data_IF_765651370583
#
_entry.id   IF_765651370583
#
_cell.length_a   1.000
_cell.length_b   1.000
_cell.length_c   1.000
_cell.angle_alpha   90.00
_cell.angle_beta   90.00
_cell.angle_gamma   90.00
#
_symmetry.space_group_name_H-M   'P 1'
#
loop_
_entity.id
_entity.type
_entity.pdbx_description
1 polymer ?
#
# COMPACT_ATOMS: atom_id res chain seq x y z
N UNK A 1 19.57 14.28 15.76
CA UNK A 1 20.12 13.23 15.50
C UNK A 1 18.95 12.27 15.34
N UNK A 2 18.60 11.48 14.60
CA UNK A 2 17.48 10.45 14.50
C UNK A 2 17.85 9.46 15.95
N UNK A 3 16.92 9.47 16.65
CA UNK A 3 16.96 8.09 17.71
C UNK A 3 16.44 7.23 17.33
N UNK A 4 17.34 6.46 16.70
CA UNK A 4 16.81 5.03 15.88
C UNK A 4 16.24 4.00 16.84
N UNK A 5 16.92 3.65 17.57
CA UNK A 5 16.28 2.64 18.84
C UNK A 5 15.27 2.95 19.89
N UNK A 6 14.69 4.72 19.71
CA UNK A 6 13.68 4.84 20.15
C UNK A 6 12.28 4.57 19.26
N UNK A 7 12.45 4.59 18.03
CA UNK A 7 12.12 4.70 16.93
C UNK A 7 11.33 3.27 16.79
N UNK A 8 12.16 2.51 17.00
CA UNK A 8 12.39 1.11 16.70
C UNK A 8 11.49 0.25 17.67
N UNK A 9 11.92 0.87 19.07
CA UNK A 9 11.30 0.28 20.39
C UNK A 9 9.63 0.89 20.49
N UNK A 10 9.19 2.03 20.09
CA UNK A 10 8.43 2.91 20.53
C UNK A 10 6.82 1.51 19.56
N UNK A 11 7.56 0.82 18.64
CA UNK A 11 6.10 0.01 18.10
C UNK A 11 6.56 -1.68 18.33
N UNK A 12 7.42 -1.61 19.39
CA UNK A 12 8.32 -3.14 18.87
C UNK A 12 8.46 -3.54 18.06
N UNK A 13 9.63 -3.06 16.99
CA UNK A 13 9.87 -3.56 16.05
C UNK A 13 11.27 -4.84 16.42
N UNK A 14 11.42 -6.21 15.67
CA UNK A 14 12.71 -6.84 16.39
C UNK A 14 13.77 -6.70 15.61
N UNK A 15 13.43 -6.23 13.90
CA UNK A 15 14.74 -5.56 13.39
C UNK A 15 14.92 -4.61 12.43
N UNK A 16 15.80 -4.16 12.33
CA UNK A 16 16.08 -3.12 11.00
C UNK A 16 17.50 -3.17 10.33
N UNK A 17 17.43 -3.64 9.12
CA UNK A 17 18.36 -3.68 8.24
C UNK A 17 18.56 -2.21 7.23
N UNK A 18 19.66 -2.27 7.71
CA UNK A 18 20.30 -0.90 6.40
C UNK A 18 21.19 -1.56 5.24
N UNK A 19 20.46 -1.39 4.03
CA UNK A 19 21.08 -2.48 2.75
C UNK A 19 21.69 -1.21 1.91
N UNK A 20 23.15 -1.23 1.88
CA UNK A 20 23.94 0.10 1.52
C UNK A 20 24.93 -1.08 0.59
N UNK A 21 24.81 -0.65 -0.81
CA UNK A 21 25.53 -1.05 -1.84
C UNK A 21 25.60 -0.03 -2.88
N UNK A 22 27.23 0.78 -3.24
CA UNK A 22 27.27 1.42 -3.73
C UNK A 22 27.86 1.34 -5.68
N UNK A 23 28.07 -0.40 -5.21
CA UNK A 23 28.51 -0.70 -7.10
C UNK A 23 27.27 -0.63 -7.50
N UNK A 24 25.80 -1.14 -7.08
CA UNK A 24 24.68 -0.50 -7.62
C UNK A 24 23.99 0.56 -7.53
N UNK A 25 24.45 1.52 -6.39
CA UNK A 25 23.18 2.57 -6.15
C UNK A 25 22.22 2.35 -5.13
N UNK A 26 22.01 0.80 -4.64
CA UNK A 26 21.59 0.36 -4.10
C UNK A 26 21.33 1.43 -2.34
N UNK A 27 20.25 1.91 -1.81
CA UNK A 27 20.13 2.29 -0.36
C UNK A 27 18.75 1.93 -0.14
N UNK A 28 18.86 0.68 0.88
CA UNK A 28 17.16 0.16 1.17
C UNK A 28 17.33 -0.03 2.66
N UNK A 29 16.28 0.02 3.21
CA UNK A 29 15.82 -0.64 4.41
C UNK A 29 14.56 -1.79 4.70
N UNK A 30 15.01 -2.74 5.25
CA UNK A 30 14.44 -3.45 5.71
C UNK A 30 13.99 -3.68 6.91
N UNK A 31 12.11 -3.60 7.63
CA UNK A 31 12.30 -3.78 8.87
C UNK A 31 10.91 -5.16 9.01
N UNK A 32 11.59 -5.38 10.20
CA UNK A 32 10.79 -6.74 10.44
C UNK A 32 10.44 -6.22 11.40
N UNK A 33 8.85 -6.48 11.87
CA UNK A 33 8.10 -6.10 12.79
C UNK A 33 8.10 -7.14 13.83
N UNK A 34 7.39 -7.92 13.40
CA UNK A 34 7.10 -8.97 14.03
C UNK A 34 7.05 -10.92 13.89
N UNK A 35 8.00 -11.51 14.23
CA UNK A 35 7.81 -12.84 13.90
C UNK A 35 7.29 -14.15 14.10
N UNK A 36 6.79 -13.56 15.66
CA UNK A 36 5.85 -14.93 16.47
C UNK A 36 4.85 -15.77 15.83
N UNK A 37 4.03 -15.25 14.67
CA UNK A 37 3.19 -15.99 13.40
C UNK A 37 3.88 -17.00 12.24
N UNK A 38 5.11 -16.95 11.98
CA UNK A 38 6.10 -17.01 11.28
C UNK A 38 7.08 -15.75 10.30
N UNK A 39 7.51 -16.14 9.41
CA UNK A 39 8.64 -15.41 9.05
C UNK A 39 7.49 -13.90 8.16
N UNK A 40 8.49 -13.05 8.66
CA UNK A 40 7.62 -11.67 8.22
C UNK A 40 7.63 -11.22 6.62
N UNK A 41 6.31 -10.91 6.17
CA UNK A 41 6.06 -10.99 4.67
C UNK A 41 6.09 -9.59 4.66
N UNK A 42 6.02 -8.60 3.38
CA UNK A 42 5.65 -7.81 2.70
C UNK A 42 6.90 -7.11 2.32
N UNK A 43 5.81 -6.42 0.77
CA UNK A 43 6.48 -5.74 0.07
C UNK A 43 7.59 -5.07 -0.15
N UNK A 44 8.43 -4.99 -1.22
CA UNK A 44 9.79 -3.78 -1.42
C UNK A 44 9.06 -2.37 -1.94
N UNK A 45 8.71 -1.04 -1.52
CA UNK A 45 8.73 0.11 -1.93
C UNK A 45 9.95 0.72 -2.38
N UNK A 46 9.87 1.25 -3.72
CA UNK A 46 10.93 2.27 -4.20
C UNK A 46 10.40 2.92 -4.20
N UNK A 47 10.42 4.33 -3.88
CA UNK A 47 9.76 5.48 -3.67
C UNK A 47 11.15 6.72 -3.32
N UNK A 48 11.09 7.91 -4.20
CA UNK A 48 12.39 9.27 -3.60
C UNK A 48 11.71 10.02 -2.31
N UNK A 49 12.07 9.19 -1.61
CA UNK A 49 12.15 9.92 0.19
C UNK A 49 13.10 11.02 0.04
N UNK A 50 12.30 11.95 0.84
CA UNK A 50 12.93 13.54 0.80
C UNK A 50 13.69 12.94 1.50
N UNK A 51 14.00 12.13 2.79
CA UNK A 51 15.13 11.97 3.35
C UNK A 51 15.38 10.60 3.92
N UNK A 52 16.53 10.14 4.60
CA UNK A 52 16.56 9.08 4.98
C UNK A 52 15.33 7.97 6.30
N UNK A 53 15.16 9.44 7.09
CA UNK A 53 14.76 9.60 8.13
C UNK A 53 12.92 8.77 7.72
N UNK A 54 12.25 9.79 6.85
CA UNK A 54 10.88 9.35 5.94
C UNK A 54 11.11 8.18 5.54
N UNK A 55 11.99 7.76 4.88
CA UNK A 55 11.98 6.17 4.66
C UNK A 55 12.09 5.21 5.48
N UNK A 56 12.87 5.72 7.00
CA UNK A 56 12.33 4.78 8.01
C UNK A 56 11.45 5.25 8.35
N UNK A 57 10.46 6.03 8.51
CA UNK A 57 9.52 5.52 9.58
C UNK A 57 8.29 5.20 8.73
N UNK A 58 8.37 5.44 7.65
CA UNK A 58 7.37 4.85 6.60
C UNK A 58 7.34 3.14 6.04
N UNK A 59 9.01 2.71 6.37
CA UNK A 59 9.12 1.33 6.17
C UNK A 59 8.60 0.50 8.00
N UNK A 60 8.64 1.58 8.78
CA UNK A 60 8.53 0.83 10.19
C UNK A 60 6.88 0.71 10.14
N UNK A 61 6.28 2.11 9.88
CA UNK A 61 4.48 2.02 10.11
C UNK A 61 3.99 0.91 9.35
N UNK A 62 4.70 0.76 7.98
CA UNK A 62 4.31 -0.57 6.82
C UNK A 62 4.25 -1.92 7.47
N UNK A 63 5.37 -2.39 7.87
CA UNK A 63 6.01 -3.15 8.13
C UNK A 63 5.00 -3.75 9.78
N UNK A 64 4.98 -2.80 10.58
CA UNK A 64 3.52 -3.02 11.62
C UNK A 64 2.25 -3.08 11.13
N UNK A 65 1.44 -2.42 10.06
CA UNK A 65 0.94 -2.80 9.41
C UNK A 65 0.65 -4.34 8.22
N UNK A 66 1.81 -4.92 7.93
CA UNK A 66 1.64 -5.86 7.77
C UNK A 66 1.58 -6.92 8.67
N UNK A 67 1.70 -6.80 9.82
CA UNK A 67 1.74 -7.70 11.13
C UNK A 67 0.01 -7.87 11.26
N UNK A 68 -0.73 -6.81 11.61
CA UNK A 68 -1.92 -6.60 11.85
C UNK A 68 -2.85 -7.06 10.85
N UNK A 69 -2.37 -6.97 9.50
CA UNK A 69 -3.03 -8.01 8.33
C UNK A 69 -3.15 -9.34 7.69
N UNK A 70 -1.93 -9.64 8.31
CA UNK A 70 -1.63 -11.03 8.29
C UNK A 70 -2.47 -11.71 9.51
N UNK A 71 -2.41 -11.19 10.89
CA UNK A 71 -2.76 -11.51 12.14
C UNK A 71 -4.67 -11.44 11.60
N UNK A 72 -5.17 -10.19 11.30
CA UNK A 72 -6.68 -10.45 11.02
C UNK A 72 -7.43 -11.41 9.83
N UNK A 73 -6.25 -11.54 9.47
CA UNK A 73 -6.41 -12.80 7.93
C UNK A 73 -6.17 -14.16 8.51
N UNK A 74 -5.89 -14.48 9.46
CA UNK A 74 -6.02 -15.42 10.18
C UNK A 74 -4.18 -16.50 9.25
N UNK A 75 -3.28 -15.16 8.64
CA UNK A 75 -2.35 -16.00 8.34
C UNK A 75 -0.84 -16.23 9.26
N UNK A 76 -0.65 -17.28 8.98
CA UNK A 76 0.64 -17.96 10.35
C UNK A 76 1.97 -16.96 9.57
N UNK A 77 1.91 -15.99 9.51
CA UNK A 77 2.71 -15.40 8.81
C UNK A 77 3.54 -13.84 9.78
N UNK A 78 4.71 -13.62 9.59
CA UNK A 78 4.94 -12.01 10.39
C UNK A 78 4.57 -11.17 9.81
N UNK A 79 4.76 -9.80 9.98
CA UNK A 79 4.85 -8.68 9.16
C UNK A 79 6.57 -8.06 9.11
N UNK A 80 6.81 -7.67 8.04
CA UNK A 80 8.08 -7.07 7.47
C UNK A 80 7.30 -5.86 6.07
N UNK A 81 8.38 -5.24 6.10
CA UNK A 81 8.43 -4.15 5.12
C UNK A 81 10.23 -3.67 4.36
N UNK A 82 10.13 -3.56 3.17
CA UNK A 82 11.05 -2.49 2.65
C UNK A 82 10.99 -1.18 1.69
N UNK A 83 11.56 -0.64 1.47
CA UNK A 83 11.75 -0.04 1.16
C UNK A 83 13.19 0.60 0.30
N UNK A 84 13.04 1.11 -0.75
CA UNK A 84 14.53 1.45 -1.76
C UNK A 84 14.11 2.96 -1.89
N UNK A 85 15.75 3.85 -1.79
CA UNK A 85 15.06 5.02 -1.41
C UNK A 85 15.52 5.38 -3.13
N UNK A 86 14.74 5.85 -3.93
CA UNK A 86 15.36 6.06 -5.59
C UNK A 86 13.76 6.62 -6.26
N UNK A 87 14.28 6.75 -7.35
CA UNK A 87 13.05 7.37 -8.49
C UNK A 87 13.21 5.90 -8.88
N UNK A 88 11.58 5.36 -9.05
CA UNK A 88 11.24 3.70 -9.89
C UNK A 88 11.25 3.77 -11.47
N UNK A 89 11.33 5.29 -11.78
CA UNK A 89 11.86 5.35 -13.42
C UNK A 89 12.87 5.40 -13.93
N UNK A 90 14.31 6.43 -12.60
CA UNK A 90 15.07 6.28 -13.42
C UNK A 90 16.18 5.89 -12.57
N UNK A 91 16.28 5.28 -11.25
CA UNK A 91 17.15 4.62 -10.65
C UNK A 91 16.95 3.13 -10.74
N UNK A 92 15.69 2.62 -11.47
CA UNK A 92 15.80 0.81 -11.24
C UNK A 92 16.40 0.61 -12.21
N UNK A 93 17.35 -0.62 -12.01
CA UNK A 93 18.13 -1.30 -12.64
C UNK A 93 17.99 -2.96 -12.01
N UNK A 94 18.26 -3.61 -12.96
CA UNK A 94 18.61 -5.52 -12.44
C UNK A 94 19.58 -5.19 -11.50
N UNK A 95 20.83 -4.79 -11.58
CA UNK A 95 21.82 -4.65 -10.68
C UNK A 95 21.70 -4.47 -9.50
N UNK A 96 20.51 -3.17 -9.45
CA UNK A 96 20.17 -3.03 -8.00
C UNK A 96 19.03 -4.03 -7.70
N UNK A 97 18.01 -4.40 -8.23
CA UNK A 97 17.65 -5.22 -7.90
C UNK A 97 17.74 -6.26 -7.43
N UNK A 98 18.71 -7.11 -8.21
CA UNK A 98 19.62 -8.29 -7.77
C UNK A 98 20.20 -7.80 -6.07
N UNK A 99 20.91 -6.67 -6.06
CA UNK A 99 22.09 -6.36 -4.67
C UNK A 99 20.84 -6.55 -3.58
N UNK A 100 19.24 -6.01 -3.65
CA UNK A 100 18.59 -5.96 -2.77
C UNK A 100 18.52 -7.55 -2.45
N UNK A 101 18.20 -8.29 -3.79
CA UNK A 101 18.00 -9.76 -3.19
C UNK A 101 19.11 -10.42 -2.59
N UNK A 102 20.08 -10.26 -2.82
CA UNK A 102 20.84 -10.37 -1.25
C UNK A 102 21.18 -10.12 -0.52
N UNK A 103 20.85 -9.00 0.00
CA UNK A 103 20.52 -9.06 1.40
C UNK A 103 19.21 -9.22 1.79
N UNK A 104 18.14 -9.55 1.04
CA UNK A 104 16.84 -10.34 1.28
C UNK A 104 17.54 -12.27 1.87
N UNK A 105 18.29 -12.37 0.97
CA UNK A 105 19.05 -13.63 1.33
C UNK A 105 19.66 -13.96 2.25
N UNK A 106 20.32 -12.69 2.85
CA UNK A 106 20.89 -12.63 4.02
C UNK A 106 20.66 -13.16 5.66
N UNK A 107 19.30 -12.57 4.95
CA UNK A 107 18.24 -12.60 6.23
C UNK A 107 17.66 -14.20 6.67
N UNK A 108 18.10 -14.91 5.93
CA UNK A 108 17.73 -16.72 6.15
C UNK A 108 16.75 -17.39 5.91
N UNK A 109 15.42 -16.28 5.20
CA UNK A 109 13.99 -17.01 5.01
C UNK A 109 13.49 -16.05 6.14
N UNK A 110 14.14 -15.08 7.02
CA UNK A 110 13.15 -14.10 8.14
C UNK A 110 11.97 -13.40 7.15
N UNK A 111 12.42 -13.11 6.56
CA UNK A 111 11.57 -11.49 5.42
C UNK A 111 11.72 -12.34 4.27
N UNK A 112 10.33 -12.21 3.88
CA UNK A 112 10.06 -12.36 2.53
C UNK A 112 9.36 -11.59 2.02
N UNK A 113 10.29 -10.80 0.47
CA UNK A 113 9.57 -9.89 0.02
C UNK A 113 8.63 -10.13 -0.78
N UNK A 114 7.91 -8.73 -1.45
CA UNK A 114 6.55 -9.02 -2.38
C UNK A 114 7.01 -7.40 -3.26
N UNK A 115 6.49 -7.28 -4.44
CA UNK A 115 5.56 -6.39 -4.91
C UNK A 115 4.74 -5.35 -4.30
N UNK A 116 5.35 -4.04 -4.11
CA UNK A 116 4.64 -2.71 -3.71
C UNK A 116 4.28 -1.70 -4.73
N UNK A 117 4.68 -0.74 -4.47
CA UNK A 117 4.66 0.79 -5.11
C UNK A 117 5.87 1.19 -5.61
N UNK A 118 6.28 1.38 -7.06
CA UNK A 118 7.33 1.64 -7.41
C UNK A 118 7.84 0.27 -8.10
N UNK A 119 6.93 -0.82 -7.77
CA UNK A 119 7.62 -2.26 -7.83
C UNK A 119 6.72 -3.06 -9.05
N UNK A 120 7.27 -4.00 -10.14
CA UNK A 120 6.60 -4.84 -10.75
C UNK A 120 6.65 -6.34 -10.29
N UNK A 121 5.77 -7.08 -11.35
CA UNK A 121 6.02 -8.56 -11.01
C UNK A 121 7.33 -9.00 -11.71
N UNK A 122 7.94 -8.23 -12.50
CA UNK A 122 9.51 -8.65 -13.62
C UNK A 122 10.41 -8.10 -12.41
N UNK A 123 10.50 -7.07 -11.75
CA UNK A 123 11.36 -6.94 -10.85
C UNK A 123 11.39 -7.92 -9.61
N UNK A 124 10.15 -8.44 -9.05
CA UNK A 124 10.43 -9.53 -8.15
C UNK A 124 11.35 -10.71 -8.49
N UNK A 125 11.04 -10.97 -10.15
CA UNK A 125 12.00 -11.79 -10.98
C UNK A 125 13.46 -11.28 -10.80
N UNK A 126 13.70 -10.35 -10.53
CA UNK A 126 15.28 -10.23 -10.32
C UNK A 126 15.69 -10.34 -9.23
N UNK A 127 14.47 -10.09 -8.57
CA UNK A 127 15.41 -10.12 -6.52
C UNK A 127 15.00 -12.27 -7.07
N UNK A 128 14.48 -12.84 -7.27
CA UNK A 128 14.67 -14.00 -6.99
C UNK A 128 15.41 -15.07 -7.29
N UNK A 129 16.44 -14.36 -8.66
CA UNK A 129 17.78 -14.56 -8.99
C UNK A 129 18.53 -15.36 -8.09
N UNK A 130 18.71 -14.23 -6.89
CA UNK A 130 19.71 -13.99 -5.57
C UNK A 130 19.03 -14.48 -4.50
N UNK A 131 17.75 -14.84 -4.28
CA UNK A 131 16.48 -15.29 -3.30
C UNK A 131 15.58 -16.58 -3.19
N UNK A 132 15.03 -17.49 -2.58
CA UNK A 132 13.77 -18.05 -2.63
C UNK A 132 13.12 -16.78 -1.93
N UNK A 133 13.01 -16.41 -0.58
CA UNK A 133 12.55 -15.34 0.02
C UNK A 133 11.45 -13.91 -0.49
N UNK A 134 10.81 -14.55 -1.92
CA UNK A 134 10.41 -13.43 -2.79
C UNK A 134 8.73 -14.10 -3.19
N UNK A 135 8.13 -13.28 -3.22
CA UNK A 135 6.45 -13.92 -3.44
C UNK A 135 5.96 -12.65 -4.45
N UNK A 136 5.01 -12.87 -5.44
CA UNK A 136 4.29 -11.58 -6.16
C UNK A 136 5.29 -12.22 -7.59
N UNK A 137 6.07 -13.32 -7.60
CA UNK A 137 6.35 -13.62 -9.21
C UNK A 137 5.69 -14.03 -10.09
N UNK A 138 6.12 -14.09 -11.41
CA UNK A 138 4.89 -14.61 -12.32
C UNK A 138 4.50 -16.10 -11.93
N UNK A 139 3.27 -16.43 -12.96
CA UNK A 139 2.35 -18.37 -12.71
C UNK A 139 3.31 -18.85 -13.11
N UNK A 140 3.82 -18.45 -14.15
CA UNK A 140 5.41 -19.60 -14.83
C UNK A 140 6.66 -19.98 -14.12
N UNK A 141 6.84 -18.89 -13.07
CA UNK A 141 7.46 -19.11 -12.30
C UNK A 141 7.30 -19.95 -10.56
N UNK A 142 6.07 -20.07 -10.59
CA UNK A 142 5.56 -20.82 -9.49
C UNK A 142 4.85 -19.89 -8.30
N UNK A 143 4.60 -18.29 -9.22
CA UNK A 143 4.02 -17.37 -8.18
C UNK A 143 2.39 -17.47 -8.21
N UNK A 144 1.82 -16.32 -7.54
CA UNK A 144 0.33 -15.97 -7.78
C UNK A 144 0.06 -14.65 -8.91
N UNK A 145 1.68 -14.01 -9.03
CA UNK A 145 1.51 -12.95 -9.93
C UNK A 145 1.09 -11.26 -9.64
N UNK A 146 0.75 -10.60 -9.97
CA UNK A 146 -0.10 -9.37 -9.41
C UNK A 146 -1.04 -9.44 -8.67
N UNK A 147 -1.07 -8.89 -7.44
CA UNK A 147 -1.97 -9.21 -6.11
C UNK A 147 -2.86 -7.88 -6.38
N UNK A 148 -2.71 -7.14 -7.31
CA UNK A 148 -3.84 -6.01 -7.41
C UNK A 148 -5.30 -6.37 -7.40
N UNK A 149 -5.44 -7.27 -8.68
CA UNK A 149 -7.01 -7.98 -9.01
C UNK A 149 -7.55 -8.08 -7.88
N UNK A 150 -6.73 -9.42 -7.31
CA UNK A 150 -7.43 -9.73 -6.05
C UNK A 150 -7.49 -8.61 -4.60
N UNK A 151 -6.25 -7.32 -4.67
CA UNK A 151 -6.84 -6.73 -3.45
C UNK A 151 -7.80 -5.65 -3.90
N UNK A 152 -8.21 -5.53 -5.36
CA UNK A 152 -9.16 -4.72 -5.94
C UNK A 152 -10.59 -5.29 -5.25
N UNK A 153 -10.40 -6.40 -5.73
CA UNK A 153 -12.02 -7.21 -5.16
C UNK A 153 -11.75 -6.93 -3.11
N UNK A 154 -10.85 -7.78 -2.83
CA UNK A 154 -10.88 -7.34 -0.77
C UNK A 154 -10.78 -5.90 -0.92
N UNK A 155 -10.72 -4.99 -1.47
CA UNK A 155 -11.44 -3.38 -1.40
C UNK A 155 -13.10 -3.49 -1.58
N UNK A 156 -13.69 -3.73 -2.79
CA UNK A 156 -14.67 -3.97 -2.97
C UNK A 156 -15.92 -4.41 -1.88
N UNK A 157 -15.15 -6.02 -1.81
CA UNK A 157 -15.81 -6.69 -0.94
C UNK A 157 -15.93 -5.97 1.07
N UNK A 158 -15.00 -5.78 1.44
CA UNK A 158 -14.89 -4.77 2.44
C UNK A 158 -16.00 -3.59 2.39
N UNK A 159 -15.85 -2.64 1.18
CA UNK A 159 -16.86 -1.72 1.21
C UNK A 159 -17.93 -1.97 1.03
N UNK A 160 -18.62 -2.87 0.60
CA UNK A 160 -19.91 -3.49 0.79
C UNK A 160 -20.02 -3.83 2.46
N UNK A 161 -19.41 -4.57 2.51
CA UNK A 161 -19.35 -5.07 4.31
C UNK A 161 -19.54 -3.87 5.42
N UNK A 162 -18.83 -2.60 5.04
CA UNK A 162 -18.69 -1.67 6.14
C UNK A 162 -19.88 -0.50 5.25
N UNK A 163 -20.45 -0.75 3.90
CA UNK A 163 -21.82 -0.13 4.02
C UNK A 163 -22.91 -0.69 4.53
N UNK A 164 -23.09 -1.89 4.30
CA UNK A 164 -24.04 -3.01 5.33
C UNK A 164 -24.08 -3.14 6.44
N UNK A 165 -22.91 -2.78 7.68
CA UNK A 165 -22.73 -2.19 8.91
C UNK A 165 -23.28 -0.75 8.93
N UNK A 166 -22.73 -0.30 8.52
CA UNK A 166 -23.32 1.29 8.36
C UNK A 166 -24.44 1.97 8.24
N UNK A 167 -24.67 1.74 7.28
CA UNK A 167 -25.69 2.01 6.44
C UNK A 167 -27.08 0.73 6.19
N UNK A 168 -26.84 -0.22 6.40
CA UNK A 168 -27.75 -1.06 6.02
C UNK A 168 -27.76 -1.88 4.56
N UNK A 169 -26.61 -0.94 3.84
CA UNK A 169 -26.79 -0.99 2.32
C UNK A 169 -26.24 -2.50 1.54
N UNK A 170 -26.51 -3.19 1.04
CA UNK A 170 -25.93 -4.27 0.28
C UNK A 170 -25.38 -3.85 -0.85
N UNK A 171 -25.98 -3.13 -2.01
CA UNK A 171 -25.17 -2.71 -2.84
C UNK A 171 -24.65 -1.24 -3.42
N UNK A 172 -23.89 -0.74 -4.09
CA UNK A 172 -23.17 0.32 -4.37
C UNK A 172 -24.15 0.78 -5.72
N UNK A 173 -24.70 0.20 -6.17
CA UNK A 173 -25.65 1.21 -7.15
C UNK A 173 -26.27 2.11 -7.02
N UNK A 174 -25.70 3.45 -7.83
CA UNK A 174 -26.19 4.66 -7.28
C UNK A 174 -25.83 4.70 -6.71
N UNK A 175 -24.68 4.86 -5.65
CA UNK A 175 -24.09 5.91 -4.70
C UNK A 175 -22.95 6.38 -5.48
N UNK A 176 -22.63 7.44 -4.77
CA UNK A 176 -21.38 8.15 -5.06
C UNK A 176 -20.14 7.74 -4.52
N UNK A 177 -19.56 7.19 -4.56
CA UNK A 177 -17.74 6.57 -4.48
C UNK A 177 -16.89 7.71 -4.88
N UNK A 178 -16.29 8.05 -4.26
CA UNK A 178 -14.65 9.09 -4.40
C UNK A 178 -13.70 8.20 -4.60
N UNK A 179 -12.87 7.71 -5.56
CA UNK A 179 -11.35 6.90 -5.39
C UNK A 179 -10.41 7.76 -5.37
N UNK A 180 -9.35 7.69 -4.62
CA UNK A 180 -8.11 8.64 -5.02
C UNK A 180 -7.34 7.85 -5.06
N UNK A 181 -6.54 7.96 -6.45
CA UNK A 181 -5.21 6.94 -7.08
C UNK A 181 -5.60 5.75 -7.77
N UNK A 182 -5.52 6.53 -9.16
CA UNK A 182 -6.09 5.12 -9.96
C UNK A 182 -4.73 4.05 -10.73
N UNK A 183 -3.71 3.83 -9.35
CA UNK A 183 -3.08 2.67 -9.92
C UNK A 183 -3.58 1.73 -10.69
N UNK A 184 -2.23 0.81 -10.24
CA UNK A 184 -3.38 -0.64 -10.29
C UNK A 184 -4.50 -1.17 -9.40
N UNK A 185 -4.51 -1.18 -8.41
CA UNK A 185 -5.35 -1.78 -7.26
C UNK A 185 -6.84 -0.31 -7.64
N UNK A 186 -6.91 0.75 -7.97
CA UNK A 186 -7.79 1.56 -7.98
C UNK A 186 -8.47 1.20 -9.23
N UNK A 187 -7.45 1.34 -10.22
CA UNK A 187 -7.90 1.00 -11.51
C UNK A 187 -8.56 -0.30 -11.22
N UNK A 188 -8.89 -1.51 -11.01
CA UNK A 188 -9.13 -2.70 -11.26
C UNK A 188 -10.32 -2.46 -9.89
N UNK A 189 -10.53 -1.60 -8.74
CA UNK A 189 -11.62 -1.39 -8.35
C UNK A 189 -12.42 -0.54 -8.80
N UNK A 190 -12.54 0.30 -10.05
CA UNK A 190 -13.36 1.21 -10.17
C UNK A 190 -14.06 0.39 -11.27
N UNK A 191 -13.04 -0.58 -12.32
CA UNK A 191 -13.90 -1.90 -13.06
C UNK A 191 -14.94 -2.55 -12.06
N UNK A 192 -14.54 -3.14 -10.58
CA UNK A 192 -15.90 -3.69 -10.04
C UNK A 192 -16.83 -2.52 -9.47
N UNK A 193 -16.85 -1.26 -8.98
CA UNK A 193 -17.91 -0.22 -9.15
C UNK A 193 -18.51 -0.21 -10.10
N UNK A 194 -17.99 -0.13 -11.56
CA UNK A 194 -19.15 0.23 -12.76
C UNK A 194 -19.80 -0.74 -12.84
N UNK A 195 -19.02 -2.06 -13.04
CA UNK A 195 -20.35 -3.62 -12.97
C UNK A 195 -21.26 -3.42 -12.44
N UNK A 196 -20.87 -2.70 -10.94
CA UNK A 196 -22.31 -2.81 -9.89
C UNK A 196 -23.19 -1.46 -10.27
N UNK A 197 -23.06 -0.57 -10.97
CA UNK A 197 -23.80 0.43 -11.40
C UNK A 197 -23.39 1.52 -10.15
N UNK A 198 -22.25 1.70 -9.39
CA UNK A 198 -21.89 2.67 -8.79
C UNK A 198 -21.51 4.49 -10.19
N UNK A 199 -21.92 5.18 -9.05
CA UNK A 199 -21.66 6.60 -9.87
C UNK A 199 -19.60 7.01 -9.39
N UNK A 200 -19.05 6.93 -9.97
CA UNK A 200 -17.04 7.07 -9.20
C UNK A 200 -17.11 8.14 -9.74
N UNK A 201 -16.20 9.36 -8.46
CA UNK A 201 -15.55 10.63 -8.97
C UNK A 201 -13.94 10.45 -8.39
N UNK A 202 -13.19 10.90 -8.93
CA UNK A 202 -11.75 10.98 -8.27
C UNK A 202 -10.79 11.44 -9.19
N UNK A 203 -9.94 11.46 -8.50
CA UNK A 203 -8.26 11.85 -9.25
C UNK A 203 -7.10 10.84 -8.40
N UNK A 204 -6.37 11.69 -9.52
CA UNK A 204 -4.98 11.02 -9.69
C UNK A 204 -4.04 12.13 -10.47
N UNK A 205 -2.35 11.90 -9.89
CA UNK A 205 -1.47 12.90 -9.97
C UNK A 205 -1.00 12.09 -11.34
N UNK A 206 -1.27 11.01 -12.03
CA UNK A 206 -0.73 11.02 -13.19
C UNK A 206 -2.04 10.78 -14.42
N UNK A 207 -2.15 11.51 -14.76
CA UNK A 207 -3.26 12.55 -15.75
C UNK A 207 -3.24 11.27 -16.92
N UNK A 208 -2.41 10.45 -17.26
CA UNK A 208 -2.89 8.96 -18.46
C UNK A 208 -3.70 7.78 -17.67
N UNK A 209 -3.49 7.69 -16.02
CA UNK A 209 -4.00 6.90 -15.57
C UNK A 209 -5.59 7.17 -14.94
N UNK A 210 -5.98 8.99 -15.20
CA UNK A 210 -7.01 9.67 -14.70
C UNK A 210 -8.18 8.97 -15.83
N UNK A 211 -7.16 9.79 -17.27
CA UNK A 211 -7.93 9.57 -18.51
C UNK A 211 -8.17 7.93 -18.84
N UNK A 212 -7.58 7.25 -18.90
CA UNK A 212 -7.78 5.70 -18.76
C UNK A 212 -9.23 5.41 -18.02
N UNK A 213 -8.84 5.89 -16.67
CA UNK A 213 -10.47 4.97 -16.18
C UNK A 213 -11.57 5.96 -16.40
N UNK A 214 -11.44 7.20 -16.25
CA UNK A 214 -12.53 8.10 -17.45
C UNK A 214 -13.11 7.77 -18.67
N UNK A 215 -12.53 7.32 -19.27
CA UNK A 215 -12.88 6.61 -20.80
C UNK A 215 -13.10 5.01 -20.56
N UNK A 216 -12.72 4.23 -19.65
CA UNK A 216 -13.00 2.88 -19.61
C UNK A 216 -14.52 2.26 -18.38
N UNK A 217 -14.09 3.23 -17.69
CA UNK A 217 -15.15 3.20 -16.59
C UNK A 217 -15.80 4.16 -16.08
N UNK A 218 -16.12 5.42 -16.88
CA UNK A 218 -16.53 7.12 -17.32
C UNK A 218 -17.00 7.17 -15.44
N UNK A 219 -15.56 7.25 -15.16
CA UNK A 219 -14.87 8.01 -13.93
C UNK A 219 -15.13 9.50 -13.74
N UNK A 220 -15.59 10.48 -12.97
CA UNK A 220 -15.93 11.86 -12.98
C UNK A 220 -14.74 12.22 -12.45
N UNK A 221 -13.86 12.81 -13.31
CA UNK A 221 -12.34 13.68 -12.30
C UNK A 221 -12.76 14.93 -11.92
N UNK A 222 -12.58 14.81 -10.64
CA UNK A 222 -12.83 16.13 -9.59
C UNK A 222 -11.19 16.39 -9.18
N UNK A 223 -11.10 17.68 -8.76
CA UNK A 223 -9.65 18.10 -7.96
C UNK A 223 -10.02 17.67 -6.50
N UNK A 224 -8.40 16.98 -5.93
CA UNK A 224 -8.11 16.46 -4.92
C UNK A 224 -8.88 16.89 -3.65
N UNK A 225 -8.54 18.50 -3.37
CA UNK A 225 -9.00 19.11 -2.62
C UNK A 225 -10.73 19.07 -2.23
N UNK A 226 -11.33 19.27 -3.59
CA UNK A 226 -13.10 18.71 -3.72
C UNK A 226 -13.19 17.34 -3.44
N UNK A 227 -12.36 16.59 -4.12
CA UNK A 227 -13.07 15.31 -3.71
C UNK A 227 -13.02 14.69 -2.39
N UNK A 228 -12.43 15.03 -1.75
CA UNK A 228 -12.51 15.37 0.09
C UNK A 228 -13.52 15.82 0.60
N UNK A 229 -14.25 17.10 0.13
CA UNK A 229 -15.24 17.73 0.55
C UNK A 229 -16.39 17.21 0.05
N UNK A 230 -16.72 16.81 -1.35
CA UNK A 230 -18.08 16.29 -1.63
C UNK A 230 -18.93 14.94 -0.80
N UNK A 231 -20.03 15.26 -1.41
CA UNK A 231 -21.11 14.17 -0.17
C UNK A 231 -20.77 13.23 -1.33
N UNK A 232 -19.98 12.45 -0.38
CA UNK A 232 -19.81 11.18 -0.67
C UNK A 232 -20.46 9.87 0.09
N UNK A 233 -20.81 9.02 -0.41
CA UNK A 233 -21.36 7.65 -0.01
C UNK A 233 -20.17 7.06 0.58
N UNK A 234 -19.41 6.75 0.06
CA UNK A 234 -18.02 6.10 0.31
C UNK A 234 -16.73 7.10 -0.25
N UNK A 235 -15.79 7.37 0.30
CA UNK A 235 -14.13 7.77 0.22
C UNK A 235 -13.05 6.46 0.15
N UNK A 236 -12.71 6.14 -0.88
CA UNK A 236 -11.70 5.10 -1.16
C UNK A 236 -10.19 5.94 -1.67
N UNK A 237 -9.28 5.60 -0.32
CA UNK A 237 -7.69 6.29 -0.53
C UNK A 237 -7.22 4.72 -1.12
N UNK A 238 -7.04 5.49 -2.45
CA UNK A 238 -6.60 4.00 -3.37
C UNK A 238 -4.54 4.38 -3.57
N UNK A 239 -4.53 5.89 -3.09
CA UNK A 239 -2.93 6.80 -3.37
C UNK A 239 -2.03 5.96 -1.99
N UNK A 240 -1.50 7.26 -1.65
CA UNK A 240 -0.62 7.04 -0.58
C UNK A 240 -0.85 7.06 0.93
N UNK A 241 -0.22 6.45 1.94
CA UNK A 241 -1.08 6.98 3.53
C UNK A 241 -1.15 7.87 4.24
N UNK A 242 -1.66 8.18 5.33
CA UNK A 242 -1.16 9.61 5.78
C UNK A 242 -2.63 10.32 5.82
N UNK A 243 -3.26 10.04 4.48
CA UNK A 243 -4.34 11.03 4.08
C UNK A 243 -5.54 11.40 4.69
N UNK A 244 -5.82 10.36 5.96
CA UNK A 244 -6.95 10.45 6.70
C UNK A 244 -5.94 11.38 8.05
N UNK A 245 -6.10 12.97 8.30
CA UNK A 245 -5.53 13.63 8.93
C UNK A 245 -6.32 14.63 9.94
N UNK A 246 -5.65 14.88 10.71
CA UNK A 246 -7.11 16.38 11.59
C UNK A 246 -7.96 17.09 10.41
N UNK A 247 -6.88 17.53 9.49
CA UNK A 247 -7.54 18.65 8.27
C UNK A 247 -8.28 17.94 7.16
N UNK A 248 -8.05 16.66 7.05
CA UNK A 248 -8.94 16.00 5.82
C UNK A 248 -10.08 15.77 6.86
N UNK A 249 -10.03 15.32 7.96
CA UNK A 249 -11.17 14.88 8.58
C UNK A 249 -12.14 15.88 8.67
N UNK A 250 -12.32 17.24 9.21
CA UNK A 250 -12.77 18.16 9.03
C UNK A 250 -13.52 18.85 7.57
N UNK A 251 -13.24 18.20 6.60
CA UNK A 251 -13.87 17.73 5.27
C UNK A 251 -14.46 17.33 4.65
N UNK A 252 -13.86 15.79 5.34
CA UNK A 252 -14.63 14.91 5.01
C UNK A 252 -16.46 14.64 5.38
N UNK A 253 -17.07 14.11 4.36
CA UNK A 253 -18.83 14.40 4.09
C UNK A 253 -19.14 13.07 4.15
N UNK A 254 -17.93 11.90 3.86
CA UNK A 254 -19.11 10.36 3.43
C UNK A 254 -19.59 9.86 4.76
N UNK A 255 -19.66 8.71 4.36
CA UNK A 255 -20.25 7.78 5.52
C UNK A 255 -19.32 6.83 5.99
N UNK A 256 -18.43 6.05 5.01
CA UNK A 256 -17.59 5.33 4.90
C UNK A 256 -16.29 5.28 4.41
N UNK A 257 -14.99 5.02 4.46
CA UNK A 257 -13.27 5.15 4.13
C UNK A 257 -13.62 3.36 3.93
N UNK A 258 -13.32 3.21 3.08
CA UNK A 258 -12.77 2.12 2.32
C UNK A 258 -11.99 2.04 1.21
N UNK A 259 -10.60 1.67 1.30
CA UNK A 259 -9.69 2.19 0.17
C UNK A 259 -8.33 1.11 0.51
N UNK A 260 -7.56 0.90 -0.33
CA UNK A 260 -6.52 0.01 -0.86
C UNK A 260 -5.24 0.92 0.24
N UNK A 261 -5.03 2.33 0.18
CA UNK A 261 -4.07 2.70 0.66
C UNK A 261 -3.66 2.36 2.10
N UNK A 262 -2.41 1.94 1.88
CA UNK A 262 -2.00 1.64 3.39
C UNK A 262 -1.34 2.55 4.54
N UNK A 263 -1.61 2.52 5.89
CA UNK A 263 -1.96 3.35 6.82
C UNK A 263 -2.82 4.69 6.67
N UNK A 264 -3.87 4.49 6.23
CA UNK A 264 -4.52 5.62 5.72
C UNK A 264 -4.46 6.96 6.70
N UNK A 265 -4.62 6.49 8.41
CA UNK A 265 -4.62 7.08 9.09
C UNK A 265 -2.88 7.99 9.21
N UNK A 266 -2.96 9.20 9.32
CA UNK A 266 -1.73 9.57 9.74
C UNK A 266 -0.95 9.26 11.04
N UNK A 267 -2.21 9.75 12.42
CA UNK A 267 -1.73 9.07 13.61
C UNK A 267 -2.63 8.06 14.21
N UNK A 268 -3.09 6.68 14.14
CA UNK A 268 -3.88 6.01 14.44
C UNK A 268 -4.95 6.44 15.55
N UNK A 269 -4.10 6.68 16.93
CA UNK A 269 -4.94 6.43 17.80
C UNK A 269 -5.79 7.92 18.07
N UNK A 270 -5.37 8.97 17.48
CA UNK A 270 -6.03 10.30 17.43
C UNK A 270 -7.05 10.49 16.23
N UNK A 271 -6.26 10.12 14.98
CA UNK A 271 -7.51 10.28 13.92
C UNK A 271 -8.26 9.03 13.83
N UNK A 272 -8.12 8.36 14.55
CA UNK A 272 -9.37 7.09 14.99
C UNK A 272 -10.60 7.72 15.74
N UNK A 273 -9.66 8.21 17.11
CA UNK A 273 -10.74 9.35 17.89
C UNK A 273 -11.69 10.50 17.26
N UNK A 274 -11.19 10.84 16.20
CA UNK A 274 -11.89 12.28 15.62
C UNK A 274 -12.88 11.43 14.61
N UNK A 275 -12.60 10.70 14.00
CA UNK A 275 -13.04 9.47 12.96
C UNK A 275 -14.83 9.29 13.93
N UNK A 276 -14.16 8.94 15.15
CA UNK A 276 -15.29 8.49 15.94
C UNK A 276 -16.57 9.29 16.38
N UNK A 277 -16.62 11.10 16.44
CA UNK A 277 -17.30 11.68 16.86
C UNK A 277 -18.08 12.18 15.80
#
# INVERSE_FOLDING_TARGET
MTKIFEKISDKNHEQVVYCNDPSSGLKAIIAIHNTVLGPALGGCRMYPYKSEEDALVDVLRLSRGMTYKASISNLNIGGGKAVIIGDPNKDKSEVLLRSFGKFVQSLGGKYITAEDVGMSVHDMEFIRMETNSVTGITRAMGGSGDPSILTALGVFVGMKAALKKRLNIQSVKGLKIGVQGFGKVGYYLCSHLKNEGAKIYGNDINQESLERVTEEFGVIPVDGDELMSMNLDVFSPCAMGAIINPSSIENLKCSVIAGAANNQLEKEDRDSKLLSK
#
